data_IF_603313540274
#
_entry.id   IF_603313540274
#
_cell.length_a   1.000
_cell.length_b   1.000
_cell.length_c   1.000
_cell.angle_alpha   90.00
_cell.angle_beta   90.00
_cell.angle_gamma   90.00
#
_symmetry.space_group_name_H-M   'P 1'
#
loop_
_entity.id
_entity.type
_entity.pdbx_description
1 polymer ?
#
# COMPACT_ATOMS: atom_id res chain seq x y z
N UNK A 1 -15.83 9.56 -20.48
CA UNK A 1 -14.70 8.86 -20.61
C UNK A 1 -13.97 7.44 -19.72
N UNK A 2 -14.21 6.40 -20.39
CA UNK A 2 -13.92 5.05 -18.78
C UNK A 2 -12.24 5.12 -19.38
N UNK A 3 -11.87 5.11 -17.50
CA UNK A 3 -10.13 4.48 -17.45
C UNK A 3 -10.03 3.21 -16.97
N UNK A 4 -9.01 2.35 -16.98
CA UNK A 4 -9.08 0.89 -17.18
C UNK A 4 -7.77 0.83 -16.44
N UNK A 5 -7.97 -0.29 -15.70
CA UNK A 5 -6.52 -0.62 -15.16
C UNK A 5 -6.57 -2.09 -14.86
N UNK A 6 -5.37 -3.16 -14.56
CA UNK A 6 -5.55 -4.60 -14.66
C UNK A 6 -4.34 -5.16 -13.93
N UNK A 7 -4.09 -6.50 -13.51
CA UNK A 7 -2.94 -6.54 -13.10
C UNK A 7 -2.25 -7.09 -14.08
N UNK A 8 -0.87 -6.96 -14.14
CA UNK A 8 0.16 -7.37 -14.92
C UNK A 8 1.41 -7.56 -14.58
N UNK A 9 2.18 -9.23 -14.96
CA UNK A 9 2.97 -9.99 -14.98
C UNK A 9 4.47 -8.72 -14.54
N UNK A 10 5.19 -8.51 -13.09
CA UNK A 10 6.33 -7.79 -13.42
C UNK A 10 7.47 -8.08 -14.28
N UNK A 11 7.51 -9.72 -15.00
CA UNK A 11 8.47 -10.03 -15.34
C UNK A 11 8.16 -9.45 -16.67
N UNK A 12 9.16 -8.61 -17.20
CA UNK A 12 9.09 -8.46 -18.58
C UNK A 12 8.82 -9.16 -20.34
N UNK A 13 9.39 -10.24 -19.30
CA UNK A 13 9.44 -11.89 -21.04
C UNK A 13 8.06 -12.32 -20.98
N UNK A 14 7.33 -12.43 -19.61
CA UNK A 14 5.83 -12.98 -19.64
C UNK A 14 4.71 -11.81 -20.32
N UNK A 15 4.91 -11.08 -19.49
CA UNK A 15 4.18 -9.70 -19.60
C UNK A 15 2.10 -10.45 -19.87
N UNK A 16 2.18 -11.12 -19.08
CA UNK A 16 0.73 -11.66 -19.07
C UNK A 16 -0.25 -10.87 -18.10
N UNK A 17 -1.34 -10.68 -18.15
CA UNK A 17 -2.27 -9.73 -17.62
C UNK A 17 -3.85 -10.27 -17.29
N UNK A 18 -4.14 -9.81 -16.39
CA UNK A 18 -5.58 -10.28 -15.37
C UNK A 18 -6.64 -9.38 -14.50
N UNK A 19 -8.00 -9.26 -15.31
CA UNK A 19 -8.44 -8.48 -14.81
C UNK A 19 -8.60 -8.38 -13.11
N UNK A 20 -8.83 -6.87 -12.71
CA UNK A 20 -8.66 -6.82 -11.70
C UNK A 20 -9.70 -7.65 -10.67
N UNK A 21 -10.28 -8.46 -10.83
CA UNK A 21 -11.43 -8.79 -10.40
C UNK A 21 -11.39 -10.48 -10.51
N UNK A 22 -10.00 -10.88 -11.18
CA UNK A 22 -9.42 -12.40 -10.65
C UNK A 22 -8.96 -12.27 -9.46
N UNK A 23 -8.80 -13.37 -8.61
CA UNK A 23 -8.09 -13.82 -7.32
C UNK A 23 -7.13 -14.36 -7.68
N UNK A 24 -6.12 -13.66 -7.78
CA UNK A 24 -4.71 -14.03 -8.47
C UNK A 24 -3.80 -12.99 -7.54
N UNK A 25 -2.31 -13.81 -7.12
CA UNK A 25 -1.39 -13.31 -6.36
C UNK A 25 -0.28 -13.17 -6.66
N UNK A 26 0.22 -14.09 -7.90
CA UNK A 26 1.32 -13.96 -8.56
C UNK A 26 1.02 -14.85 -9.88
N UNK A 27 1.71 -14.35 -11.07
CA UNK A 27 1.48 -14.55 -12.49
C UNK A 27 1.22 -15.88 -12.87
N UNK A 28 0.22 -16.64 -13.31
CA UNK A 28 -0.25 -18.22 -13.00
C UNK A 28 0.79 -18.79 -14.54
N UNK A 29 1.47 -18.06 -15.31
CA UNK A 29 2.62 -18.53 -16.16
C UNK A 29 3.83 -18.69 -15.66
N UNK A 30 4.33 -17.94 -14.77
CA UNK A 30 6.09 -17.71 -14.24
C UNK A 30 6.27 -17.59 -13.17
N UNK A 31 4.88 -17.34 -12.42
CA UNK A 31 4.96 -17.25 -10.50
C UNK A 31 5.79 -15.74 -10.57
N UNK A 32 5.54 -14.83 -11.08
CA UNK A 32 6.92 -13.97 -10.80
C UNK A 32 4.93 -12.83 -10.24
N UNK A 33 5.69 -11.84 -9.31
CA UNK A 33 4.67 -10.68 -8.44
C UNK A 33 3.70 -10.37 -9.71
N UNK A 34 2.69 -9.98 -9.48
CA UNK A 34 1.40 -8.63 -10.60
C UNK A 34 1.79 -7.25 -9.92
N UNK A 35 1.70 -6.47 -10.55
CA UNK A 35 1.19 -5.39 -10.42
C UNK A 35 0.17 -4.69 -11.12
N UNK A 36 -0.46 -3.93 -10.41
CA UNK A 36 -1.72 -2.88 -11.42
C UNK A 36 -1.23 -2.08 -11.76
N UNK A 37 -1.56 -2.16 -13.13
CA UNK A 37 -1.25 -1.10 -14.64
C UNK A 37 -2.83 -0.42 -14.86
N UNK A 38 -2.14 0.62 -15.95
CA UNK A 38 -3.55 2.08 -16.00
C UNK A 38 -2.81 2.11 -17.91
N UNK A 39 -4.34 2.49 -18.03
CA UNK A 39 -4.42 2.62 -19.66
C UNK A 39 -3.98 4.09 -18.96
N UNK A 40 -2.08 4.72 -19.48
CA UNK A 40 -1.93 5.49 -19.22
C UNK A 40 -2.24 7.00 -21.01
N UNK A 41 -2.99 6.02 -21.78
CA UNK A 41 -3.30 6.59 -23.19
C UNK A 41 -4.55 7.33 -22.84
N UNK A 42 -5.74 6.49 -22.04
CA UNK A 42 -6.89 7.50 -21.63
C UNK A 42 -6.42 8.76 -20.98
N UNK A 43 -5.77 8.16 -19.67
CA UNK A 43 -5.51 9.27 -18.81
C UNK A 43 -4.76 10.37 -19.08
N UNK A 44 -3.80 10.44 -20.52
CA UNK A 44 -3.10 11.48 -20.96
C UNK A 44 -3.97 12.27 -22.13
N UNK A 45 -5.38 12.07 -22.17
CA UNK A 45 -6.50 12.89 -22.48
C UNK A 45 -6.80 13.85 -21.31
N UNK A 46 -7.14 13.90 -20.26
CA UNK A 46 -6.72 14.78 -19.71
C UNK A 46 -5.82 15.48 -19.35
N UNK A 47 -5.44 16.89 -19.81
CA UNK A 47 -4.30 17.52 -18.92
C UNK A 47 -3.81 17.67 -17.86
N UNK A 48 -2.41 17.64 -17.54
CA UNK A 48 -1.69 17.85 -16.53
C UNK A 48 -2.58 18.78 -15.34
N UNK A 49 -2.91 20.31 -16.11
CA UNK A 49 -3.70 20.99 -15.23
C UNK A 49 -4.94 20.97 -14.54
N UNK A 50 -5.53 20.07 -15.47
CA UNK A 50 -7.21 19.77 -14.88
C UNK A 50 -7.07 18.23 -14.44
N UNK A 51 -6.16 17.25 -14.23
CA UNK A 51 -5.65 16.36 -13.31
C UNK A 51 -5.15 17.45 -11.41
N UNK A 52 -4.39 18.10 -11.88
CA UNK A 52 -4.21 18.92 -10.45
C UNK A 52 -5.51 19.44 -10.10
N UNK A 53 -6.16 20.23 -10.92
CA UNK A 53 -7.38 21.03 -10.50
C UNK A 53 -8.41 20.10 -10.17
N UNK A 54 -8.58 19.17 -10.52
CA UNK A 54 -9.83 17.67 -10.06
C UNK A 54 -9.06 17.16 -8.70
N UNK A 55 -7.72 17.49 -8.44
CA UNK A 55 -7.41 16.77 -7.10
C UNK A 55 -7.23 17.95 -6.41
N UNK A 56 -7.43 19.48 -6.05
CA UNK A 56 -7.30 20.30 -5.43
C UNK A 56 -9.08 20.05 -4.94
N UNK A 57 -9.44 20.22 -5.80
CA UNK A 57 -11.37 20.48 -6.02
C UNK A 57 -11.90 19.63 -5.17
N UNK A 58 -11.11 18.09 -4.78
CA UNK A 58 -11.49 16.83 -4.09
C UNK A 58 -10.81 16.68 -2.96
N UNK A 59 -9.67 17.49 -2.47
CA UNK A 59 -9.18 18.08 -1.54
C UNK A 59 -9.48 17.86 -0.24
N UNK A 60 -10.38 16.65 0.69
CA UNK A 60 -10.60 16.91 2.18
C UNK A 60 -11.96 17.54 1.56
N UNK A 61 -12.45 17.64 0.91
CA UNK A 61 -14.01 17.38 0.32
C UNK A 61 -14.73 16.54 1.28
N UNK A 62 -16.30 16.90 0.99
CA UNK A 62 -17.69 16.12 1.83
C UNK A 62 -18.21 15.36 0.75
N UNK A 63 -17.79 14.79 -0.66
CA UNK A 63 -17.85 14.61 -1.28
C UNK A 63 -17.52 13.00 -1.69
N UNK A 64 -18.78 12.13 -1.71
CA UNK A 64 -18.50 10.94 -1.18
C UNK A 64 -17.75 9.98 -2.33
N UNK A 65 -17.21 9.04 -2.70
CA UNK A 65 -15.73 8.95 -1.92
C UNK A 65 -14.65 9.93 -1.96
N UNK A 66 -14.70 10.85 -2.76
CA UNK A 66 -13.79 11.68 -2.96
C UNK A 66 -12.74 12.88 -2.14
N UNK A 67 -13.58 12.64 -0.55
CA UNK A 67 -12.91 13.37 0.66
C UNK A 67 -11.00 12.94 1.08
N UNK A 68 -11.39 11.79 0.63
CA UNK A 68 -10.43 10.31 1.27
C UNK A 68 -9.24 11.04 0.45
N UNK A 69 -7.84 10.65 1.01
CA UNK A 69 -6.59 11.46 -0.02
C UNK A 69 -6.23 10.15 -0.64
N UNK A 70 -6.89 8.92 -0.77
CA UNK A 70 -6.98 7.86 -1.72
C UNK A 70 -7.96 8.09 -2.60
N UNK A 71 -9.09 7.91 -2.41
CA UNK A 71 -10.16 8.38 -3.53
C UNK A 71 -10.46 9.32 -3.75
N UNK A 72 -9.92 10.20 -3.60
CA UNK A 72 -9.92 11.46 -4.00
C UNK A 72 -9.27 11.52 -5.54
N UNK A 73 -8.49 10.25 -5.84
CA UNK A 73 -7.55 10.10 -6.87
C UNK A 73 -8.15 8.71 -7.76
N UNK A 74 -9.14 8.63 -7.85
CA UNK A 74 -9.81 6.96 -7.94
C UNK A 74 -9.73 7.16 -9.18
N UNK A 75 -9.38 7.92 -10.41
CA UNK A 75 -9.37 7.37 -11.52
C UNK A 75 -7.85 7.16 -11.79
N UNK A 76 -6.92 6.79 -10.67
CA UNK A 76 -5.13 6.48 -10.59
C UNK A 76 -5.30 5.26 -10.22
N UNK A 77 -6.41 4.82 -9.26
CA UNK A 77 -6.31 3.70 -7.98
C UNK A 77 -7.16 2.78 -8.54
N UNK A 78 -8.67 2.89 -8.50
CA UNK A 78 -9.17 1.99 -9.67
C UNK A 78 -10.71 2.48 -9.93
N UNK A 79 -9.99 3.05 -11.04
CA UNK A 79 -11.12 3.88 -12.14
C UNK A 79 -12.74 3.49 -12.42
N UNK A 80 -12.21 1.61 -12.23
CA UNK A 80 -13.90 0.96 -12.13
C UNK A 80 -14.39 0.96 -11.43
N UNK A 81 -14.51 1.00 -9.96
CA UNK A 81 -14.80 0.64 -9.41
C UNK A 81 -16.49 1.70 -8.88
N UNK A 82 -17.76 0.81 -8.68
CA UNK A 82 -18.61 1.49 -8.02
C UNK A 82 -18.69 2.27 -6.74
N UNK A 83 -19.07 3.44 -6.62
CA UNK A 83 -18.45 4.13 -5.53
C UNK A 83 -19.64 3.53 -4.20
N UNK A 84 -20.41 2.77 -4.29
CA UNK A 84 -21.36 2.23 -3.84
C UNK A 84 -20.57 0.84 -2.73
N UNK A 85 -19.25 0.89 -3.53
CA UNK A 85 -18.22 -0.55 -3.25
C UNK A 85 -17.24 -0.05 -2.81
N UNK A 86 -17.01 1.32 -2.51
CA UNK A 86 -15.87 1.74 -2.24
C UNK A 86 -16.04 1.06 -0.43
N UNK A 87 -15.15 0.84 0.62
CA UNK A 87 -14.82 1.14 1.36
C UNK A 87 -13.50 2.43 1.74
N UNK A 88 -14.25 2.98 2.77
CA UNK A 88 -13.27 4.24 2.90
C UNK A 88 -13.52 5.08 4.50
N UNK A 89 -12.39 5.43 5.64
CA UNK A 89 -12.50 6.19 6.82
C UNK A 89 -12.02 7.05 6.82
N UNK A 90 -11.92 7.99 5.16
CA UNK A 90 -11.30 9.36 4.64
C UNK A 90 -9.85 9.20 5.24
N UNK A 91 -9.08 8.39 4.86
CA UNK A 91 -7.34 7.76 4.97
C UNK A 91 -6.48 8.91 3.96
N UNK A 92 -5.44 9.02 4.21
CA UNK A 92 -4.72 9.97 3.24
C UNK A 92 -5.11 11.03 4.20
N UNK A 93 -4.73 12.23 3.30
CA UNK A 93 -4.80 13.55 3.26
C UNK A 93 -3.91 14.43 4.57
N UNK A 94 -2.81 13.80 4.89
CA UNK A 94 -1.61 13.33 5.66
C UNK A 94 -0.88 14.56 6.40
N UNK A 95 -0.77 15.19 7.77
CA UNK A 95 -0.08 16.02 7.77
C UNK A 95 1.65 15.69 7.10
N UNK A 96 1.37 17.28 6.89
CA UNK A 96 3.22 17.42 6.02
C UNK A 96 3.25 18.54 6.89
N UNK A 97 4.09 18.41 7.82
CA UNK A 97 4.84 20.18 8.83
C UNK A 97 6.12 20.02 8.38
N UNK A 98 6.45 21.70 8.46
CA UNK A 98 7.93 21.86 8.78
C UNK A 98 8.81 21.57 9.96
N UNK A 99 9.83 20.55 10.27
CA UNK A 99 10.10 20.20 11.21
C UNK A 99 11.57 21.02 11.49
N UNK A 100 10.75 22.62 11.93
CA UNK A 100 11.78 23.27 11.61
C UNK A 100 13.48 23.46 12.87
N UNK A 101 12.60 22.82 13.91
CA UNK A 101 14.30 22.72 15.23
C UNK A 101 15.00 21.85 15.04
N UNK A 102 14.29 20.35 14.40
CA UNK A 102 15.29 19.37 13.73
C UNK A 102 16.03 19.81 12.93
N UNK A 103 15.74 20.53 12.11
CA UNK A 103 16.27 20.85 10.84
C UNK A 103 17.74 21.58 10.88
N UNK A 104 17.62 22.88 12.01
CA UNK A 104 18.28 23.82 12.51
C UNK A 104 19.99 22.34 13.38
N UNK A 105 18.90 21.70 13.88
CA UNK A 105 20.08 21.08 14.62
C UNK A 105 20.62 20.01 13.49
N UNK A 106 20.47 19.28 12.77
CA UNK A 106 20.98 18.69 11.31
C UNK A 106 21.32 19.59 10.79
N UNK A 107 21.32 20.59 10.39
CA UNK A 107 21.77 21.60 9.29
C UNK A 107 21.00 21.58 7.64
N UNK A 108 19.56 21.57 8.09
CA UNK A 108 18.36 21.60 6.81
C UNK A 108 17.71 22.42 7.31
N UNK A 109 17.51 23.36 6.40
CA UNK A 109 16.62 24.60 7.23
C UNK A 109 15.30 23.86 6.42
N UNK A 110 15.08 23.36 5.53
CA UNK A 110 13.68 23.07 4.69
C UNK A 110 13.32 21.53 4.72
N UNK A 111 13.16 21.18 6.08
CA UNK A 111 13.31 19.68 6.52
C UNK A 111 11.50 19.59 7.16
N UNK A 112 10.54 18.57 6.36
CA UNK A 112 9.91 18.78 6.35
C UNK A 112 9.02 17.28 6.46
N UNK A 113 8.17 16.79 7.48
CA UNK A 113 7.64 15.46 7.52
C UNK A 113 6.04 14.65 7.51
N UNK A 114 6.29 14.00 6.52
CA UNK A 114 5.18 13.57 6.03
C UNK A 114 4.68 12.17 7.01
N UNK A 115 3.32 12.51 7.75
CA UNK A 115 2.73 11.94 9.01
C UNK A 115 2.24 10.69 8.68
N UNK A 116 2.17 10.02 7.91
CA UNK A 116 1.37 8.73 7.22
C UNK A 116 1.09 8.27 8.03
N UNK A 117 1.24 8.13 9.39
CA UNK A 117 0.55 7.11 10.37
C UNK A 117 -0.76 7.82 11.20
N UNK A 118 -1.07 9.19 10.47
CA UNK A 118 -1.89 9.77 10.88
C UNK A 118 -3.15 9.47 10.67
N UNK A 119 -3.55 8.25 10.65
CA UNK A 119 -4.85 7.68 9.87
C UNK A 119 -5.52 7.18 11.23
N UNK A 120 -6.63 6.28 10.55
CA UNK A 120 -7.45 5.49 11.48
C UNK A 120 -6.80 4.73 12.25
N UNK A 121 -6.50 3.44 11.59
CA UNK A 121 -5.39 2.72 12.54
C UNK A 121 -4.25 2.87 12.57
N UNK A 122 -3.45 4.09 12.85
CA UNK A 122 -2.45 4.85 12.98
C UNK A 122 -1.45 4.67 12.14
N UNK A 123 -1.58 4.15 11.05
CA UNK A 123 -0.59 3.48 9.74
C UNK A 123 -0.69 3.77 8.43
N UNK A 124 0.03 4.01 7.69
CA UNK A 124 0.31 4.14 6.15
C UNK A 124 -0.39 3.14 5.71
N UNK A 125 -0.78 1.45 6.18
CA UNK A 125 -1.57 0.96 5.00
C UNK A 125 -2.65 0.82 5.58
N UNK A 126 -3.43 1.90 5.75
CA UNK A 126 -5.25 2.38 5.86
C UNK A 126 -4.74 2.38 4.29
N UNK A 127 -3.70 3.16 4.15
CA UNK A 127 -4.01 3.28 2.25
C UNK A 127 -3.72 2.76 1.37
N UNK A 128 -3.66 1.35 1.68
CA UNK A 128 -3.81 0.10 1.10
C UNK A 128 -4.66 -0.77 1.42
N UNK A 129 -5.37 -1.04 2.24
CA UNK A 129 -6.32 -1.71 2.71
C UNK A 129 -8.06 -1.13 2.17
N UNK A 130 -7.65 0.22 2.72
CA UNK A 130 -9.14 0.91 1.45
C UNK A 130 -9.47 0.25 0.45
N UNK A 131 -8.44 0.10 -0.44
CA UNK A 131 -7.99 0.01 -1.83
C UNK A 131 -8.69 -1.66 -2.04
N UNK A 132 -7.92 -2.62 -0.90
CA UNK A 132 -7.84 -4.00 -1.31
C UNK A 132 -9.13 -4.50 -0.73
N UNK A 133 -9.61 -3.70 0.14
CA UNK A 133 -11.11 -4.10 0.81
C UNK A 133 -12.17 -3.35 -0.34
N UNK A 134 -12.11 -2.33 -0.93
CA UNK A 134 -12.86 -2.58 -1.85
C UNK A 134 -13.24 -2.84 -3.27
N UNK A 135 -12.15 -3.38 -3.63
CA UNK A 135 -12.15 -4.46 -4.68
C UNK A 135 -12.60 -5.77 -3.98
N UNK A 136 -12.53 -6.31 -2.94
CA UNK A 136 -13.01 -7.47 -2.07
C UNK A 136 -14.46 -7.13 -2.16
N UNK A 137 -15.13 -6.02 -2.08
CA UNK A 137 -16.79 -5.84 -1.87
C UNK A 137 -17.01 -5.58 -3.05
N UNK A 138 -16.69 -5.26 -4.12
CA UNK A 138 -17.08 -5.12 -5.51
C UNK A 138 -16.89 -6.73 -6.19
N UNK A 139 -15.95 -7.36 -5.68
CA UNK A 139 -16.03 -9.01 -6.25
C UNK A 139 -17.13 -9.96 -5.71
N UNK A 140 -17.49 -9.32 -4.25
CA UNK A 140 -18.45 -10.41 -3.52
C UNK A 140 -19.61 -9.67 -4.43
N UNK A 141 -19.88 -8.74 -4.49
CA UNK A 141 -21.56 -8.04 -5.08
C UNK A 141 -21.80 -8.00 -6.27
N UNK A 142 -20.21 -8.62 -7.30
CA UNK A 142 -20.65 -9.14 -8.44
C UNK A 142 -20.34 -11.00 -8.61
N UNK A 143 -20.21 -11.47 -6.93
CA UNK A 143 -21.35 -13.02 -7.12
C UNK A 143 -19.55 -13.98 -6.55
N UNK A 144 -18.25 -13.37 -6.37
CA UNK A 144 -17.42 -14.04 -6.20
C UNK A 144 -17.76 -14.70 -4.82
N UNK A 145 -17.02 -15.77 -4.89
CA UNK A 145 -17.37 -16.89 -3.64
C UNK A 145 -16.78 -16.31 -1.93
N UNK A 146 -16.40 -15.41 -2.26
CA UNK A 146 -15.27 -14.81 -0.70
C UNK A 146 -15.85 -14.53 0.50
N UNK A 147 -15.88 -15.15 1.53
CA UNK A 147 -16.65 -15.19 2.53
C UNK A 147 -15.69 -14.49 3.79
N UNK A 148 -14.41 -14.40 3.67
CA UNK A 148 -13.42 -13.69 4.52
C UNK A 148 -12.16 -13.01 3.39
N UNK A 149 -11.42 -12.24 4.54
CA UNK A 149 -10.14 -11.78 3.81
C UNK A 149 -9.09 -12.27 4.96
N UNK A 150 -7.93 -12.61 5.15
CA UNK A 150 -7.11 -13.28 5.61
C UNK A 150 -5.72 -12.32 5.33
N UNK A 151 -4.97 -12.72 6.64
CA UNK A 151 -3.08 -12.00 6.50
C UNK A 151 -3.05 -12.73 8.20
N UNK A 152 -1.67 -12.78 7.52
CA UNK A 152 -0.47 -13.38 8.34
C UNK A 152 0.33 -12.41 8.80
N UNK A 153 0.02 -11.31 9.84
CA UNK A 153 0.52 -10.26 10.47
C UNK A 153 0.56 -9.82 11.94
N UNK A 154 2.01 -9.91 12.78
CA UNK A 154 1.74 -9.05 14.00
C UNK A 154 1.52 -7.91 14.16
N UNK A 155 1.47 -7.43 13.10
CA UNK A 155 1.06 -5.90 13.44
C UNK A 155 0.43 -4.75 12.36
N UNK A 156 0.79 -3.76 12.13
CA UNK A 156 -0.21 -2.97 11.57
C UNK A 156 -1.36 -3.54 10.52
N UNK A 157 -0.56 -4.31 9.29
CA UNK A 157 -1.82 -4.77 8.42
C UNK A 157 -2.54 -5.76 8.95
N UNK A 158 -2.69 -6.35 10.19
CA UNK A 158 -3.44 -6.83 11.01
C UNK A 158 -4.75 -5.93 11.20
N UNK A 159 -4.00 -5.02 11.60
CA UNK A 159 -4.86 -3.47 12.53
C UNK A 159 -5.96 -3.13 11.33
N UNK A 160 -4.67 -2.94 10.30
CA UNK A 160 -5.73 -1.72 9.37
C UNK A 160 -6.81 -2.84 8.13
N UNK A 161 -6.49 -3.97 8.17
CA UNK A 161 -7.35 -5.43 7.70
C UNK A 161 -8.72 -5.36 8.29
N UNK A 162 -8.33 -5.67 9.70
CA UNK A 162 -9.79 -6.00 10.56
C UNK A 162 -10.66 -4.38 10.79
N UNK A 163 -9.52 -2.67 10.57
CA UNK A 163 -10.44 -2.10 11.02
C UNK A 163 -11.63 -1.75 9.23
N UNK A 164 -10.39 -1.94 8.17
CA UNK A 164 -11.46 -1.84 7.02
C UNK A 164 -12.30 -3.03 6.57
N UNK A 165 -12.11 -4.05 6.80
CA UNK A 165 -12.91 -5.59 7.04
C UNK A 165 -14.02 -5.18 7.75
N UNK A 166 -14.20 -4.89 9.32
CA UNK A 166 -15.64 -4.17 9.96
C UNK A 166 -16.14 -2.89 9.26
N UNK A 167 -15.79 -2.30 8.60
CA UNK A 167 -16.21 -1.29 8.03
C UNK A 167 -16.93 -1.50 6.86
N UNK A 168 -16.67 -2.19 5.87
CA UNK A 168 -17.26 -3.25 4.94
C UNK A 168 -18.05 -4.10 5.24
N UNK A 169 -18.34 -4.42 6.39
CA UNK A 169 -19.20 -5.89 7.23
C UNK A 169 -18.68 -6.97 6.34
N UNK A 170 -17.40 -7.37 5.89
CA UNK A 170 -16.62 -8.48 5.48
C UNK A 170 -15.77 -9.47 6.88
N UNK A 171 -16.38 -10.32 7.02
CA UNK A 171 -14.94 -11.10 8.36
C UNK A 171 -14.03 -11.19 7.52
N UNK A 172 -12.51 -10.76 8.90
CA UNK A 172 -11.43 -11.26 8.33
C UNK A 172 -10.10 -12.16 9.16
N UNK A 173 -9.85 -12.43 9.52
CA UNK A 173 -9.14 -13.48 9.82
C UNK A 173 -7.77 -13.24 9.74
N UNK A 174 -7.09 -13.08 11.09
CA UNK A 174 -5.42 -12.74 11.27
C UNK A 174 -5.01 -14.11 12.12
N UNK A 175 -4.05 -14.67 11.58
CA UNK A 175 -3.01 -15.57 11.41
C UNK A 175 -1.65 -15.12 12.51
N UNK A 176 -1.40 -15.62 13.30
CA UNK A 176 -0.34 -15.14 14.28
C UNK A 176 0.28 -16.31 15.43
N UNK A 177 1.86 -16.16 15.35
CA UNK A 177 2.51 -17.33 16.00
C UNK A 177 2.07 -17.12 17.29
N UNK A 178 1.90 -18.21 18.24
CA UNK A 178 2.13 -18.05 19.51
C UNK A 178 3.04 -17.79 20.30
N UNK A 179 3.32 -16.60 21.67
CA UNK A 179 4.25 -16.53 21.87
C UNK A 179 4.87 -15.16 21.82
N UNK A 180 4.68 -14.52 20.42
CA UNK A 180 5.97 -13.53 19.70
C UNK A 180 5.15 -12.00 19.84
N UNK A 181 3.84 -11.78 20.38
CA UNK A 181 3.00 -10.69 20.28
C UNK A 181 2.71 -10.00 21.64
N UNK A 182 2.75 -8.95 21.14
CA UNK A 182 2.22 -8.15 22.36
C UNK A 182 1.08 -7.50 22.29
N UNK A 183 0.18 -7.62 23.84
CA UNK A 183 -1.13 -7.25 23.81
C UNK A 183 -1.64 -6.03 23.10
N UNK A 184 -0.72 -5.26 22.86
CA UNK A 184 -0.83 -3.82 22.77
C UNK A 184 -1.27 -4.47 20.81
N UNK A 185 -0.67 -4.87 19.88
CA UNK A 185 -0.82 -5.13 18.51
C UNK A 185 -1.59 -5.90 18.18
N UNK A 186 -2.42 -6.67 19.41
CA UNK A 186 -3.59 -7.49 19.41
C UNK A 186 -5.27 -6.64 19.79
N UNK A 187 -5.00 -5.11 20.40
CA UNK A 187 -6.17 -4.58 20.19
C UNK A 187 -6.94 -4.00 19.45
N UNK A 188 -6.59 -3.72 18.13
CA UNK A 188 -7.09 -3.35 16.93
C UNK A 188 -7.82 -4.25 16.46
N UNK A 189 -7.04 -5.42 16.04
CA UNK A 189 -8.00 -6.75 14.90
C UNK A 189 -8.97 -7.04 16.08
N UNK A 190 -8.72 -7.24 17.69
CA UNK A 190 -10.06 -8.22 18.53
C UNK A 190 -10.92 -6.96 18.40
N UNK A 191 -10.69 -5.65 18.70
CA UNK A 191 -11.70 -4.28 19.03
C UNK A 191 -12.35 -4.50 17.64
N UNK A 192 -11.77 -4.76 16.18
CA UNK A 192 -12.47 -4.58 14.99
C UNK A 192 -13.08 -6.23 14.90
N UNK A 193 -13.42 -6.79 15.95
CA UNK A 193 -14.27 -8.55 15.41
C UNK A 193 -13.54 -9.50 14.73
N UNK A 194 -12.20 -8.73 14.37
CA UNK A 194 -11.01 -9.87 13.48
C UNK A 194 -11.59 -11.66 14.46
N UNK A 195 -11.76 -12.75 13.44
CA UNK A 195 -11.05 -13.50 14.07
C UNK A 195 -9.30 -13.64 14.12
N UNK A 196 -9.26 -13.79 14.85
CA UNK A 196 -7.32 -14.35 15.75
C UNK A 196 -7.04 -15.51 16.15
N UNK A 197 -6.47 -16.14 15.57
CA UNK A 197 -5.84 -17.41 15.38
C UNK A 197 -4.62 -17.52 15.75
N UNK A 198 -4.20 -18.02 16.60
CA UNK A 198 -2.70 -18.73 17.17
C UNK A 198 -2.45 -19.59 17.04
N UNK A 199 -1.39 -20.02 16.27
CA UNK A 199 -0.78 -21.15 15.35
C UNK A 199 0.88 -21.53 16.11
N UNK A 200 0.97 -22.55 16.26
CA UNK A 200 1.76 -23.44 17.18
C UNK A 200 3.33 -23.14 16.14
N UNK A 201 3.76 -22.47 15.30
CA UNK A 201 4.92 -21.77 14.32
C UNK A 201 4.91 -20.43 14.18
N UNK A 202 6.04 -19.72 13.59
CA UNK A 202 6.60 -18.91 13.56
C UNK A 202 5.83 -18.11 12.23
N UNK A 203 6.57 -17.14 12.00
CA UNK A 203 5.77 -15.94 10.99
C UNK A 203 5.59 -17.10 9.61
N UNK A 204 7.15 -17.35 9.15
CA UNK A 204 6.69 -17.96 7.75
C UNK A 204 6.03 -19.10 7.96
N UNK A 205 5.69 -20.28 8.77
CA UNK A 205 5.35 -20.87 9.23
C UNK A 205 3.17 -20.42 8.69
N UNK A 206 2.96 -19.17 9.40
CA UNK A 206 1.63 -18.90 9.04
C UNK A 206 1.70 -18.22 7.99
N UNK A 207 2.64 -17.55 7.25
CA UNK A 207 2.83 -17.18 6.09
C UNK A 207 2.09 -18.64 4.52
N UNK A 208 2.92 -19.80 4.71
CA UNK A 208 2.66 -20.36 4.31
C UNK A 208 1.24 -21.19 4.40
N UNK A 209 0.84 -21.09 5.59
CA UNK A 209 -0.34 -21.64 5.63
C UNK A 209 -1.29 -20.45 4.81
N UNK A 210 -1.39 -19.66 5.47
CA UNK A 210 -1.93 -18.33 4.21
C UNK A 210 -2.44 -18.45 3.17
N UNK A 211 -1.25 -18.77 2.58
CA UNK A 211 -0.85 -18.98 1.10
C UNK A 211 -1.83 -20.26 1.11
N UNK A 212 -1.82 -21.12 1.70
CA UNK A 212 -2.46 -22.86 1.60
C UNK A 212 -4.16 -22.47 1.62
N UNK A 213 -4.61 -21.95 2.15
CA UNK A 213 -6.07 -21.99 3.01
C UNK A 213 -6.35 -21.21 2.10
N UNK A 214 -5.78 -19.78 1.10
CA UNK A 214 -6.30 -19.02 -0.02
C UNK A 214 -6.30 -19.72 -1.20
N UNK A 215 -5.81 -20.60 -1.32
CA UNK A 215 -5.96 -21.55 -2.83
C UNK A 215 -7.55 -21.93 -2.82
N UNK A 216 -8.59 -21.52 -2.02
CA UNK A 216 -9.18 -22.18 -1.98
C UNK A 216 -10.10 -20.49 -2.09
N UNK A 217 -10.79 -20.33 -3.26
CA UNK A 217 -11.37 -18.92 -3.71
C UNK A 217 -12.41 -18.27 -2.28
N UNK A 218 -12.74 -19.02 -1.00
CA UNK A 218 -13.54 -18.77 -0.27
C UNK A 218 -12.57 -17.28 0.53
N UNK A 219 -11.72 -17.72 0.57
CA UNK A 219 -10.52 -16.90 1.09
C UNK A 219 -9.63 -15.82 0.84
N UNK A 220 -9.49 -14.65 0.63
CA UNK A 220 -8.92 -13.34 0.35
C UNK A 220 -7.69 -13.15 0.90
N UNK A 221 -6.79 -13.41 0.10
CA UNK A 221 -5.15 -12.94 0.89
C UNK A 221 -4.65 -11.19 0.90
N UNK A 222 -4.93 -10.61 2.28
CA UNK A 222 -4.51 -9.65 2.01
C UNK A 222 -2.94 -8.98 2.70
N UNK A 223 -1.73 -10.04 2.43
CA UNK A 223 -0.42 -9.98 2.41
C UNK A 223 0.15 -9.09 1.61
N UNK A 224 1.22 -8.55 2.11
CA UNK A 224 2.04 -7.78 0.81
C UNK A 224 2.20 -8.03 -0.72
N UNK A 225 1.93 -9.13 -1.05
CA UNK A 225 2.09 -10.04 -2.34
C UNK A 225 1.32 -9.38 -2.71
N UNK A 226 0.00 -9.01 -2.35
CA UNK A 226 -1.27 -8.25 -2.97
C UNK A 226 -1.14 -6.98 -3.64
N UNK A 227 -1.06 -6.61 -4.80
CA UNK A 227 -0.07 -5.27 -5.47
C UNK A 227 -1.59 -3.90 -5.09
N UNK A 228 -2.71 -4.75 -4.95
CA UNK A 228 -3.86 -3.46 -4.74
C UNK A 228 -3.80 -2.83 -3.67
N UNK A 229 -2.46 -3.24 -2.52
CA UNK A 229 -2.15 -1.89 -1.66
C UNK A 229 -1.67 -1.24 -2.02
N UNK A 230 -0.74 -1.31 -2.88
CA UNK A 230 0.33 -0.31 -3.56
C UNK A 230 -0.17 0.47 -4.52
N UNK A 231 -1.59 0.11 -4.59
CA UNK A 231 -2.05 1.38 -5.45
C UNK A 231 -2.79 2.66 -4.31
N UNK A 232 -3.28 2.03 -3.35
CA UNK A 232 -3.79 2.94 -2.55
C UNK A 232 -2.41 3.77 -1.86
N UNK A 233 -0.99 3.37 -1.91
CA UNK A 233 -0.21 3.25 -0.58
C UNK A 233 0.67 4.79 -1.54
N UNK A 234 0.78 4.35 -3.05
CA UNK A 234 0.93 5.86 -4.06
C UNK A 234 0.59 6.64 -3.92
N UNK A 235 -0.21 7.01 -3.16
CA UNK A 235 -1.11 8.56 -3.00
C UNK A 235 0.12 9.36 -2.14
N UNK A 236 0.76 8.31 -0.97
CA UNK A 236 1.62 9.28 -0.56
C UNK A 236 2.19 10.10 -1.13
N UNK A 237 3.30 9.89 -2.35
CA UNK A 237 3.51 10.96 -3.71
C UNK A 237 3.20 11.54 -4.03
N UNK A 238 2.21 11.29 -4.65
CA UNK A 238 1.10 12.69 -4.88
C UNK A 238 0.64 13.58 -4.09
N UNK A 239 0.74 13.09 -2.47
CA UNK A 239 -0.15 14.29 -1.64
C UNK A 239 0.96 14.75 -1.18
N UNK A 240 2.63 14.32 -1.02
CA UNK A 240 3.48 15.05 -0.71
C UNK A 240 3.80 15.90 -1.73
N UNK A 241 3.36 16.17 -3.38
CA UNK A 241 3.88 17.01 -4.29
C UNK A 241 2.74 17.66 -4.33
N UNK A 242 1.37 17.41 -4.44
CA UNK A 242 0.09 18.04 -3.85
C UNK A 242 0.40 19.19 -2.81
N UNK A 243 1.21 18.97 -1.52
CA UNK A 243 0.81 19.97 -0.48
C UNK A 243 2.06 20.54 -0.77
N UNK A 244 2.99 20.59 -1.43
CA UNK A 244 4.16 21.46 -1.84
C UNK A 244 3.81 22.77 -3.44
N UNK A 245 2.26 22.44 -3.58
CA UNK A 245 1.84 23.56 -4.30
C UNK A 245 2.09 22.74 -5.72
N UNK A 246 2.42 21.67 -6.08
CA UNK A 246 2.64 20.52 -7.42
C UNK A 246 4.24 20.95 -7.50
N UNK A 247 5.17 21.76 -6.44
CA UNK A 247 6.37 21.45 -6.89
C UNK A 247 6.94 20.26 -5.85
N UNK A 248 8.17 20.10 -7.14
CA UNK A 248 8.64 18.19 -6.28
C UNK A 248 10.18 18.70 -5.65
N UNK A 249 10.22 18.31 -4.02
CA UNK A 249 11.20 18.44 -3.13
C UNK A 249 12.54 17.23 -3.53
N UNK A 250 13.11 17.99 -3.21
CA UNK A 250 14.87 17.44 -4.34
C UNK A 250 15.54 15.95 -3.42
N UNK A 251 14.79 15.90 -2.28
CA UNK A 251 15.35 14.48 -1.39
C UNK A 251 14.01 14.08 -1.01
N UNK A 252 13.61 12.69 -0.99
CA UNK A 252 12.29 12.05 0.15
C UNK A 252 12.87 10.79 0.43
N UNK A 253 13.29 10.91 2.09
CA UNK A 253 13.75 9.94 2.73
C UNK A 253 12.66 8.96 3.42
N UNK A 254 12.84 7.90 3.15
CA UNK A 254 11.52 6.67 3.80
C UNK A 254 12.26 5.46 4.15
N UNK A 255 11.36 4.88 5.21
CA UNK A 255 12.14 3.52 5.79
C UNK A 255 11.76 2.52 4.96
N UNK A 256 12.68 1.69 4.80
CA UNK A 256 12.55 0.74 4.14
C UNK A 256 12.44 -0.79 4.56
N UNK A 257 11.45 -1.05 5.18
CA UNK A 257 10.99 -2.45 5.62
C UNK A 257 11.54 -3.68 4.84
N UNK A 258 9.92 -4.22 4.17
CA UNK A 258 9.65 -5.07 2.83
C UNK A 258 9.70 -4.18 1.33
N UNK A 259 10.03 -3.04 1.76
CA UNK A 259 9.87 -1.98 0.48
C UNK A 259 8.62 -2.13 -0.23
N UNK A 260 7.53 -2.52 0.30
CA UNK A 260 6.26 -2.15 -0.71
C UNK A 260 6.10 -0.89 -0.50
N UNK A 261 6.44 0.25 0.66
CA UNK A 261 5.87 1.77 0.56
C UNK A 261 6.62 2.16 -0.54
N UNK A 262 8.46 2.36 -0.09
CA UNK A 262 9.22 2.75 -1.41
C UNK A 262 8.78 2.38 -2.81
N UNK A 263 8.14 1.07 -3.22
CA UNK A 263 7.85 0.55 -4.51
C UNK A 263 6.56 1.31 -4.99
N UNK A 264 5.25 1.75 -3.47
CA UNK A 264 4.40 2.35 -4.00
C UNK A 264 4.83 3.93 -4.32
N UNK A 265 5.49 4.71 -3.07
CA UNK A 265 6.20 5.94 -3.63
C UNK A 265 6.92 6.78 -4.57
N UNK A 266 7.22 5.44 -5.04
CA UNK A 266 7.83 5.71 -6.61
C UNK A 266 7.07 5.44 -7.80
N UNK A 267 6.18 4.42 -7.89
CA UNK A 267 5.27 4.41 -8.77
C UNK A 267 3.90 5.68 -8.80
N UNK A 268 3.84 6.34 -7.83
CA UNK A 268 2.61 7.29 -7.93
C UNK A 268 3.55 8.32 -8.19
N UNK A 269 4.84 8.85 -7.94
CA UNK A 269 5.89 10.24 -8.64
C UNK A 269 5.98 9.50 -9.99
N UNK A 270 6.44 8.29 -10.50
CA UNK A 270 6.69 7.97 -12.05
C UNK A 270 5.10 8.66 -13.00
N UNK A 271 4.18 8.36 -12.22
CA UNK A 271 3.21 7.93 -13.15
C UNK A 271 2.32 9.98 -13.19
N UNK A 272 3.14 10.17 -12.09
CA UNK A 272 2.66 12.07 -11.84
C UNK A 272 3.52 11.96 -13.00
N UNK A 273 4.73 12.15 -13.44
CA UNK A 273 6.11 12.12 -14.63
C UNK A 273 5.26 12.21 -15.78
N UNK A 274 4.76 10.62 -16.21
CA UNK A 274 4.50 10.23 -17.18
C UNK A 274 3.10 10.77 -18.07
N UNK A 275 2.27 11.25 -16.69
CA UNK A 275 0.75 12.00 -17.15
C UNK A 275 0.96 13.96 -17.17
N UNK A 276 2.32 13.70 -17.05
CA UNK A 276 3.11 15.39 -17.49
C UNK A 276 2.84 16.47 -15.98
N UNK A 277 2.41 15.44 -14.60
CA UNK A 277 2.10 16.86 -12.91
C UNK A 277 3.11 17.23 -12.56
N UNK A 278 4.10 16.72 -12.82
CA UNK A 278 5.85 16.96 -12.87
C UNK A 278 7.00 16.94 -13.66
N UNK A 279 7.99 17.72 -13.69
CA UNK A 279 8.96 17.86 -14.93
C UNK A 279 10.25 16.91 -14.29
N UNK A 280 10.29 16.61 -13.18
CA UNK A 280 11.75 16.11 -12.63
C UNK A 280 11.34 15.07 -11.66
N UNK A 281 11.91 13.80 -11.20
CA UNK A 281 11.81 13.16 -9.81
C UNK A 281 12.54 13.26 -8.65
N UNK A 282 12.01 13.44 -7.72
CA UNK A 282 12.98 13.81 -6.50
C UNK A 282 14.00 12.64 -6.25
N UNK A 283 15.25 12.55 -5.44
CA UNK A 283 16.23 11.67 -4.81
C UNK A 283 15.12 10.75 -3.77
N UNK A 284 15.10 9.56 -3.71
CA UNK A 284 14.90 8.32 -3.22
C UNK A 284 15.75 7.94 -2.17
N UNK A 285 15.95 8.30 -1.18
CA UNK A 285 16.76 7.82 -0.17
C UNK A 285 15.99 6.59 0.96
N UNK A 286 16.49 5.29 1.00
CA UNK A 286 15.62 4.12 1.61
C UNK A 286 16.43 3.82 2.92
N UNK A 287 16.46 3.93 3.78
CA UNK A 287 16.66 4.01 5.54
C UNK A 287 15.94 2.73 6.04
N UNK A 288 17.49 2.18 6.11
CA UNK A 288 16.99 -0.02 6.51
C UNK A 288 18.15 0.27 8.04
N UNK A 289 17.42 -0.66 8.54
CA UNK A 289 18.22 -1.08 9.90
C UNK A 289 19.60 -2.01 9.86
N UNK A 290 20.83 -1.79 10.43
CA UNK A 290 21.78 -1.90 10.03
C UNK A 290 21.52 -3.78 9.92
N UNK A 291 20.48 -4.43 10.40
CA UNK A 291 20.95 -5.96 10.58
C UNK A 291 19.85 -6.15 9.95
N UNK A 292 19.47 -5.54 8.27
CA UNK A 292 17.91 -5.76 7.70
C UNK A 292 18.00 -4.78 6.71
N UNK A 293 19.12 -4.89 5.80
CA UNK A 293 19.45 -3.83 4.64
C UNK A 293 19.69 -4.99 3.29
N UNK A 294 18.85 -5.43 3.19
CA UNK A 294 19.41 -6.41 1.58
C UNK A 294 19.16 -5.38 0.34
N UNK A 295 18.33 -3.97 0.52
CA UNK A 295 18.83 -3.39 0.09
C UNK A 295 19.64 -2.25 -0.79
N UNK A 296 20.59 -2.28 0.46
CA UNK A 296 21.69 -1.22 0.88
C UNK A 296 22.77 -2.20 0.37
N UNK A 297 22.78 -3.83 0.31
CA UNK A 297 23.60 -4.66 0.08
C UNK A 297 23.53 -4.97 -1.26
N UNK A 298 22.19 -5.20 -2.19
CA UNK A 298 22.23 -5.01 -3.68
C UNK A 298 22.42 -3.77 -3.97
N UNK A 299 22.37 -2.64 -3.67
CA UNK A 299 22.54 -1.60 -4.48
C UNK A 299 24.79 -1.28 -4.10
N UNK A 300 25.25 -1.71 -3.22
CA UNK A 300 26.47 -1.99 -3.02
C UNK A 300 27.14 -2.64 -4.37
N UNK A 301 26.40 -3.53 -4.99
CA UNK A 301 26.47 -4.80 -5.86
C UNK A 301 25.77 -4.08 -7.08
N UNK A 302 25.73 -3.01 -7.38
CA UNK A 302 25.23 -1.98 -8.58
C UNK A 302 23.35 -2.97 -8.66
N UNK A 303 22.96 -3.43 -8.34
CA UNK A 303 21.84 -4.24 -8.43
C UNK A 303 22.11 -5.00 -9.34
N UNK A 304 23.24 -5.55 -9.28
CA UNK A 304 23.56 -7.11 -10.52
C UNK A 304 23.01 -8.16 -9.90
N UNK A 305 22.74 -8.31 -8.48
CA UNK A 305 21.74 -9.31 -7.45
C UNK A 305 21.39 -8.99 -6.57
N UNK A 306 20.17 -9.18 -6.12
CA UNK A 306 19.41 -8.95 -5.62
C UNK A 306 19.53 -9.76 -3.97
N UNK A 307 19.85 -9.03 -3.01
CA UNK A 307 20.25 -9.82 -1.60
C UNK A 307 18.55 -10.45 -1.15
N UNK A 308 18.61 -11.22 -0.50
CA UNK A 308 16.95 -11.53 0.02
C UNK A 308 17.15 -11.18 1.66
N UNK A 309 15.95 -10.52 1.88
CA UNK A 309 15.55 -10.34 3.31
C UNK A 309 15.65 -11.83 4.45
N UNK A 310 16.98 -11.63 5.11
CA UNK A 310 16.49 -12.75 6.59
C UNK A 310 15.44 -12.31 7.46
N UNK A 311 14.49 -13.06 7.16
CA UNK A 311 13.34 -12.57 8.73
C UNK A 311 13.85 -12.76 9.61
N UNK A 312 14.50 -13.94 9.76
CA UNK A 312 14.90 -14.30 11.48
C UNK A 312 16.10 -13.45 12.09
N UNK A 313 16.83 -12.51 11.41
CA UNK A 313 17.45 -11.29 11.80
C UNK A 313 16.79 -10.15 12.50
N UNK A 314 16.01 -9.80 11.79
CA UNK A 314 14.89 -8.28 12.07
C UNK A 314 14.53 -9.13 13.00
N UNK A 315 13.70 -9.89 13.93
CA UNK A 315 12.89 -10.58 14.44
C UNK A 315 13.59 -10.60 15.89
N UNK A 316 15.02 -11.24 15.24
CA UNK A 316 16.05 -11.21 16.17
C UNK A 316 16.90 -9.83 16.96
N UNK A 317 16.65 -9.04 16.35
CA UNK A 317 17.41 -7.69 16.86
C UNK A 317 16.25 -7.18 17.95
N UNK A 318 15.10 -7.48 17.83
CA UNK A 318 14.32 -6.54 18.63
C UNK A 318 13.79 -5.14 18.57
N UNK A 319 12.80 -4.70 19.42
CA UNK A 319 12.54 -2.89 18.83
C UNK A 319 13.58 -2.28 18.98
N UNK A 320 14.61 -2.42 19.61
CA UNK A 320 16.05 -1.67 20.04
C UNK A 320 17.27 -1.38 18.69
N UNK A 321 16.82 -2.57 17.66
CA UNK A 321 18.13 -2.37 16.98
C UNK A 321 17.91 -1.85 15.80
#
# INVERSE_FOLDING_TARGET
MSYRAWFQCINPECGETYPLNSIVYQCQRCQSLLEVQHDLKALKRRSAASWKELFEKRYKSNEWPYGSGVWGKKEWILPGIPNDDVVSLYEGGTNLFWAERFGKIIGVDELWIKLCGNTHSGSFKDLGMTVLVSQVKQMISEGAPIKAVVCASTGDTSAALATYCAAAGIPSIVLLPRGKISGAQLIQPISNGALVLYLDTDFDGCMKLVQEITKDETLYLANSMNSLRVEGQKTVGIEIVQQFDWKVPDVIIIPGGNLGNVSALGKGLMMMKDLGLIKKLPRIVVAQAKRANPLYRSYLKNFKTFEQGVTAEVLAAGPNA
#
